data_IF_864611441303
#
_entry.id   IF_864611441303
#
_cell.length_a   1.000
_cell.length_b   1.000
_cell.length_c   1.000
_cell.angle_alpha   90.00
_cell.angle_beta   90.00
_cell.angle_gamma   90.00
#
_symmetry.space_group_name_H-M   'P 1'
#
loop_
_entity.id
_entity.type
_entity.pdbx_description
1 polymer ?
#
# COMPACT_ATOMS: atom_id res chain seq x y z
N UNK A 1 19.31 -6.81 -3.19
CA UNK A 1 18.93 -5.44 -4.17
C UNK A 1 18.02 -4.44 -3.13
N UNK A 2 18.70 -3.74 -2.48
CA UNK A 2 19.09 -2.07 -1.64
C UNK A 2 18.65 -1.46 -2.78
N UNK A 3 16.75 -1.11 -2.72
CA UNK A 3 16.10 0.12 -3.07
C UNK A 3 16.10 1.48 -2.34
N UNK A 4 16.65 2.50 -2.59
CA UNK A 4 17.13 3.92 -1.77
C UNK A 4 16.10 4.73 -1.91
N UNK A 5 15.23 4.88 -2.81
CA UNK A 5 14.11 5.72 -2.83
C UNK A 5 12.76 5.61 -3.61
N UNK A 6 11.49 6.28 -3.85
CA UNK A 6 10.29 5.73 -4.95
C UNK A 6 10.33 7.30 -5.60
N UNK A 7 10.53 6.81 -6.62
CA UNK A 7 10.39 8.04 -7.38
C UNK A 7 8.99 8.46 -8.52
N UNK A 8 7.95 7.70 -8.32
CA UNK A 8 6.78 7.40 -8.24
C UNK A 8 5.65 6.48 -7.85
N UNK A 9 4.45 7.21 -7.28
CA UNK A 9 3.48 5.85 -6.99
C UNK A 9 2.13 6.56 -8.09
N UNK A 10 1.47 5.55 -8.13
CA UNK A 10 0.02 5.41 -9.25
C UNK A 10 -0.97 4.52 -9.26
N UNK A 11 -1.95 4.76 -9.04
CA UNK A 11 -3.05 3.94 -9.20
C UNK A 11 -3.21 3.07 -10.76
N UNK A 12 -3.28 1.94 -10.18
CA UNK A 12 -3.50 1.01 -11.31
C UNK A 12 -4.02 -0.13 -11.50
N UNK A 13 -5.05 -0.16 -12.57
CA UNK A 13 -6.20 -1.55 -12.50
C UNK A 13 -5.32 -2.82 -13.12
N UNK A 14 -5.03 -3.94 -12.26
CA UNK A 14 -5.03 -5.34 -12.22
C UNK A 14 -5.98 -6.03 -12.62
N UNK A 15 -6.05 -6.96 -13.94
CA UNK A 15 -7.04 -7.15 -14.46
C UNK A 15 -8.07 -8.96 -13.79
N UNK A 16 -6.91 -9.36 -12.66
CA UNK A 16 -6.96 -10.15 -11.50
C UNK A 16 -7.19 -9.78 -10.30
N UNK A 17 -6.33 -8.81 -9.83
CA UNK A 17 -6.14 -7.73 -8.34
C UNK A 17 -7.28 -6.52 -7.84
N UNK A 18 -7.61 -6.43 -8.98
CA UNK A 18 -8.42 -4.93 -8.94
C UNK A 18 -7.38 -3.69 -9.29
N UNK A 19 -7.48 -2.85 -8.19
CA UNK A 19 -6.67 -1.62 -7.95
C UNK A 19 -5.46 -1.89 -7.37
N UNK A 20 -4.53 -1.61 -7.94
CA UNK A 20 -3.24 -1.86 -7.64
C UNK A 20 -2.40 -0.58 -6.99
N UNK A 21 -1.86 0.14 -6.45
CA UNK A 21 -0.33 0.70 -6.57
C UNK A 21 0.73 0.20 -7.41
N UNK A 22 1.23 0.93 -8.50
CA UNK A 22 1.98 0.59 -8.95
C UNK A 22 3.19 1.84 -8.73
N UNK A 23 4.44 1.18 -8.04
CA UNK A 23 5.71 2.04 -7.34
C UNK A 23 6.89 1.64 -8.09
N UNK A 24 7.62 2.83 -8.41
CA UNK A 24 8.82 2.61 -8.79
C UNK A 24 9.96 3.13 -8.08
N UNK A 25 10.74 1.96 -8.03
CA UNK A 25 11.74 1.83 -6.87
C UNK A 25 13.08 2.20 -7.64
N UNK A 26 14.28 3.09 -7.29
CA UNK A 26 15.33 3.73 -7.67
C UNK A 26 16.10 2.67 -6.75
N UNK A 27 17.52 2.61 -7.44
CA UNK A 27 18.63 2.42 -6.71
C UNK A 27 19.96 3.02 -8.00
N UNK A 28 20.32 3.53 -7.86
CA UNK A 28 21.35 4.31 -8.26
C UNK A 28 21.89 3.37 -9.95
N UNK A 29 21.54 3.05 -10.12
CA UNK A 29 21.88 2.11 -11.41
C UNK A 29 20.47 1.11 -11.90
N UNK A 30 19.62 0.65 -10.63
CA UNK A 30 18.82 0.18 -11.15
C UNK A 30 17.36 0.08 -10.99
N UNK A 31 16.41 0.24 -12.01
CA UNK A 31 14.93 0.79 -11.40
C UNK A 31 14.40 -0.92 -11.53
N UNK A 32 13.15 -0.80 -10.28
CA UNK A 32 11.82 -1.62 -10.65
C UNK A 32 11.02 -1.01 -10.16
N UNK A 33 9.91 -1.47 -11.30
CA UNK A 33 8.48 -1.36 -11.00
C UNK A 33 7.83 -2.49 -10.06
N UNK A 34 7.36 -2.30 -9.18
CA UNK A 34 5.94 -3.19 -8.11
C UNK A 34 4.78 -3.00 -7.97
N UNK A 35 4.15 -3.56 -8.52
CA UNK A 35 2.58 -3.52 -8.45
C UNK A 35 2.09 -4.32 -6.80
N UNK A 36 1.44 -3.68 -6.72
CA UNK A 36 0.98 -3.80 -4.87
C UNK A 36 -0.81 -4.14 -4.78
N UNK A 37 -1.61 -4.71 -4.68
CA UNK A 37 -2.76 -4.44 -4.40
C UNK A 37 -3.22 -3.67 -3.12
N UNK A 38 -4.02 -2.73 -3.44
CA UNK A 38 -4.59 -1.93 -1.98
C UNK A 38 -4.94 -2.41 -1.44
N UNK A 39 -5.34 -4.16 -0.76
CA UNK A 39 -5.78 -4.54 0.12
C UNK A 39 -4.05 -5.05 0.89
N UNK A 40 -3.64 -5.01 0.43
CA UNK A 40 -1.88 -5.82 1.05
C UNK A 40 -1.56 -4.24 1.85
N UNK A 41 -1.70 -3.25 1.22
CA UNK A 41 -1.09 -2.05 2.21
C UNK A 41 -2.79 -1.73 3.70
N UNK A 42 -4.02 -2.11 2.84
CA UNK A 42 -4.95 -2.01 4.23
C UNK A 42 -4.67 -3.28 5.45
N UNK A 43 -3.91 -4.24 4.83
CA UNK A 43 -3.78 -5.53 5.86
C UNK A 43 -2.00 -4.88 6.90
N UNK A 44 -1.63 -4.52 6.13
CA UNK A 44 0.02 -3.72 6.81
C UNK A 44 -0.14 -2.62 7.26
N UNK A 45 -1.03 -1.68 6.82
CA UNK A 45 -1.13 -0.31 8.12
C UNK A 45 -1.32 -0.94 9.81
N UNK A 46 -1.53 -1.57 9.68
CA UNK A 46 -1.60 -2.57 11.41
C UNK A 46 -0.13 -2.30 12.02
N UNK A 47 1.07 -3.10 11.15
CA UNK A 47 2.13 -2.85 11.47
C UNK A 47 2.67 -1.52 11.63
N UNK A 48 2.75 -0.45 10.54
CA UNK A 48 3.08 0.78 10.10
C UNK A 48 2.44 2.03 11.51
N UNK A 49 1.84 1.92 12.84
CA UNK A 49 1.50 2.68 13.34
C UNK A 49 0.72 1.79 14.68
N UNK A 50 1.51 2.26 15.57
CA UNK A 50 0.75 2.33 17.08
C UNK A 50 -0.75 2.39 17.44
N UNK A 51 -1.30 3.71 16.64
CA UNK A 51 -2.38 4.17 16.62
C UNK A 51 -3.43 3.25 15.99
N UNK A 52 -3.13 2.29 15.32
CA UNK A 52 -3.90 1.65 14.44
C UNK A 52 -4.88 -0.07 15.02
N UNK A 53 -5.51 0.39 15.70
CA UNK A 53 -6.64 -0.43 16.59
C UNK A 53 -7.85 -0.80 15.97
N UNK A 54 -7.42 -1.82 14.76
CA UNK A 54 -8.72 -2.57 14.89
C UNK A 54 -8.41 -4.20 15.05
N UNK A 55 -9.03 -4.68 16.47
CA UNK A 55 -8.98 -5.84 17.02
C UNK A 55 -8.86 -6.78 16.53
N UNK A 56 -7.64 -7.89 17.06
CA UNK A 56 -7.79 -8.89 16.24
C UNK A 56 -8.39 -10.07 15.84
N UNK A 57 -9.82 -9.76 16.21
CA UNK A 57 -10.67 -10.12 16.21
C UNK A 57 -11.74 -11.15 14.66
N UNK A 58 -11.38 -10.01 13.47
CA UNK A 58 -11.86 -10.64 12.42
C UNK A 58 -11.22 -10.93 11.23
N UNK A 59 -9.83 -11.81 11.65
CA UNK A 59 -9.07 -12.74 10.60
C UNK A 59 -9.81 -13.67 10.41
N UNK A 60 -10.95 -14.12 10.46
CA UNK A 60 -11.52 -15.30 9.98
C UNK A 60 -12.77 -15.39 9.18
N UNK A 61 -13.16 -14.01 8.71
CA UNK A 61 -14.66 -13.55 8.37
C UNK A 61 -13.99 -13.70 6.94
N UNK A 62 -13.25 -13.05 6.32
CA UNK A 62 -12.58 -12.17 5.54
C UNK A 62 -12.00 -13.12 4.21
N UNK A 63 -12.43 -14.32 3.96
CA UNK A 63 -12.18 -14.84 2.89
C UNK A 63 -13.02 -15.00 1.67
N UNK A 64 -14.12 -14.54 2.18
CA UNK A 64 -15.47 -14.02 0.74
C UNK A 64 -15.47 -12.66 0.52
N UNK A 65 -15.16 -11.91 1.78
CA UNK A 65 -16.43 -10.79 1.33
C UNK A 65 -14.66 -9.43 1.19
N UNK A 66 -13.71 -9.53 1.60
CA UNK A 66 -12.43 -9.22 1.40
C UNK A 66 -12.54 -8.26 0.40
N UNK A 67 -12.46 -8.72 -0.86
CA UNK A 67 -12.20 -8.20 -2.54
C UNK A 67 -13.18 -6.95 -2.14
N UNK A 68 -14.35 -7.10 -1.78
CA UNK A 68 -15.79 -5.79 -1.84
C UNK A 68 -15.25 -4.37 -1.35
N UNK A 69 -14.71 -4.51 -0.04
CA UNK A 69 -15.17 -3.35 0.90
C UNK A 69 -13.50 -2.65 1.12
N UNK A 70 -12.21 -3.47 0.54
CA UNK A 70 -11.42 -2.30 0.39
C UNK A 70 -11.29 -1.82 -0.98
N UNK A 71 -11.65 -0.65 -1.13
CA UNK A 71 -12.26 0.44 -2.23
C UNK A 71 -11.11 1.27 -1.51
N UNK A 72 -10.30 2.06 -2.36
CA UNK A 72 -10.25 3.42 -2.03
C UNK A 72 -11.31 3.99 -2.38
N UNK A 73 -11.51 5.59 -2.17
CA UNK A 73 -12.36 6.74 -2.45
C UNK A 73 -11.41 6.59 -4.14
N UNK A 74 -11.83 5.87 -4.81
CA UNK A 74 -11.18 5.96 -6.19
C UNK A 74 -12.13 7.19 -7.10
N UNK A 75 -12.79 8.00 -6.50
CA UNK A 75 -13.41 8.96 -7.08
C UNK A 75 -12.98 10.23 -6.80
N UNK A 76 -12.43 10.35 -5.88
CA UNK A 76 -11.70 11.12 -4.88
C UNK A 76 -10.07 11.50 -5.63
N UNK A 77 -9.61 12.48 -6.09
CA UNK A 77 -8.33 12.83 -6.75
C UNK A 77 -7.10 12.75 -5.67
N UNK A 78 -7.50 12.67 -4.16
CA UNK A 78 -6.42 12.20 -3.14
C UNK A 78 -6.57 11.66 -2.78
N UNK A 79 -7.52 10.09 -2.83
CA UNK A 79 -7.49 9.07 -2.55
C UNK A 79 -6.13 8.46 -2.03
N UNK A 80 -5.05 8.80 -3.14
CA UNK A 80 -4.01 8.48 -2.78
C UNK A 80 -2.66 9.15 -3.26
N UNK A 81 -2.75 9.50 -2.17
CA UNK A 81 -0.52 10.96 -2.17
C UNK A 81 0.44 9.88 -1.74
N UNK A 82 1.36 10.74 -2.38
CA UNK A 82 2.93 10.70 -2.21
C UNK A 82 4.00 11.60 -2.19
N UNK A 83 3.99 12.59 -1.13
CA UNK A 83 5.03 13.20 -0.55
C UNK A 83 6.23 13.54 -0.99
N UNK A 84 6.89 12.36 -1.50
CA UNK A 84 8.16 12.15 -1.45
C UNK A 84 9.21 11.31 -0.11
N UNK A 85 8.31 11.56 0.93
CA UNK A 85 8.71 11.08 2.41
C UNK A 85 7.32 9.70 2.52
N UNK A 86 5.83 10.27 2.10
CA UNK A 86 5.47 9.43 3.05
C UNK A 86 4.29 8.89 1.98
N UNK A 87 3.99 7.77 1.70
CA UNK A 87 2.99 7.17 1.18
C UNK A 87 1.09 7.24 1.85
N UNK A 88 0.50 8.02 2.09
CA UNK A 88 -0.99 8.17 2.36
C UNK A 88 -2.34 7.78 1.31
N UNK A 89 -2.83 7.00 1.94
CA UNK A 89 -4.17 6.09 1.48
C UNK A 89 -5.27 6.82 2.13
N UNK A 90 -6.48 7.19 1.59
CA UNK A 90 -8.10 7.92 2.16
C UNK A 90 -8.68 6.32 1.65
N UNK A 91 -9.27 5.81 2.99
CA UNK A 91 -10.00 5.00 2.64
C UNK A 91 -11.56 4.90 2.43
N UNK A 92 -12.57 4.78 1.65
CA UNK A 92 -14.00 4.78 1.90
C UNK A 92 -14.62 4.69 2.85
N UNK A 93 -14.37 3.52 4.18
CA UNK A 93 -14.84 3.80 5.56
C UNK A 93 -14.27 4.68 6.26
N UNK A 94 -13.54 5.86 5.76
CA UNK A 94 -12.86 6.86 6.74
C UNK A 94 -11.46 6.96 6.81
N UNK A 95 -10.85 5.68 6.98
CA UNK A 95 -9.40 5.32 7.40
C UNK A 95 -8.92 5.94 6.56
N UNK A 96 -7.41 6.17 6.99
CA UNK A 96 -6.22 6.67 6.64
C UNK A 96 -4.89 6.09 6.99
N UNK A 97 -4.27 5.24 6.10
CA UNK A 97 -3.08 4.69 6.18
C UNK A 97 -1.96 5.52 5.86
N UNK A 98 -0.76 5.56 6.38
CA UNK A 98 0.34 6.06 6.18
C UNK A 98 1.36 5.34 6.22
N UNK A 99 2.06 5.20 5.23
CA UNK A 99 3.84 4.79 4.73
C UNK A 99 4.56 5.22 5.00
N UNK A 100 5.80 5.02 5.50
CA UNK A 100 6.93 6.15 5.72
C UNK A 100 7.47 5.75 4.38
N UNK A 101 8.84 6.18 3.49
CA UNK A 101 8.67 5.79 2.15
C UNK A 101 10.14 4.95 2.38
N UNK A 102 10.98 4.76 3.62
CA UNK A 102 12.04 4.09 3.77
C UNK A 102 11.51 2.87 4.07
N UNK A 103 10.59 2.59 5.05
CA UNK A 103 9.85 1.60 6.25
C UNK A 103 9.20 1.07 4.53
N UNK A 104 8.85 1.52 3.63
CA UNK A 104 7.67 1.27 2.57
C UNK A 104 8.91 0.34 1.56
N UNK A 105 9.72 0.48 1.47
CA UNK A 105 10.90 0.54 0.40
C UNK A 105 11.13 -1.28 1.29
N UNK A 106 11.30 -1.20 2.30
CA UNK A 106 11.80 -2.45 3.29
C UNK A 106 10.68 -3.48 3.10
N UNK A 107 9.11 -3.11 3.19
CA UNK A 107 8.42 -4.22 3.08
C UNK A 107 8.04 -4.50 1.74
N UNK A 108 8.31 -3.83 0.91
CA UNK A 108 8.30 -4.00 -0.64
C UNK A 108 9.32 -4.94 -0.97
N UNK A 109 10.53 -4.60 -0.69
CA UNK A 109 12.07 -5.35 -0.72
C UNK A 109 11.97 -6.84 0.35
N UNK A 110 11.17 -7.15 0.09
CA UNK A 110 11.27 -8.88 0.98
C UNK A 110 12.58 -9.02 1.36
N UNK A 111 13.32 -8.93 2.73
CA UNK A 111 14.10 -9.91 2.80
C UNK A 111 14.51 -11.17 2.47
N UNK A 112 15.50 -11.63 1.25
CA UNK A 112 15.46 -13.04 1.14
C UNK A 112 15.22 -13.91 2.18
N UNK A 113 14.33 -14.61 2.50
CA UNK A 113 14.74 -15.89 3.81
C UNK A 113 15.41 -16.73 2.71
#
# INVERSE_FOLDING_TARGET
RLFSSISLVELSQHPKAGTCLSIDLKNGGADANVKVPLVWFRDHCRNASPKCSISKRNRASLEGEAYCRYRCKTLIRDAVTYDGKQLSINWEDGHKSMFDSDLLIQMLVKPKQ
#
